data_IF_358489278022
#
_entry.id   IF_358489278022
#
_cell.length_a   1.000
_cell.length_b   1.000
_cell.length_c   1.000
_cell.angle_alpha   90.00
_cell.angle_beta   90.00
_cell.angle_gamma   90.00
#
_symmetry.space_group_name_H-M   'P 1'
#
loop_
_entity.id
_entity.type
_entity.pdbx_description
1 polymer ?
#
# COMPACT_ATOMS: atom_id res chain seq x y z
N UNK A 1 4.16 9.61 -18.31
CA UNK A 1 5.35 10.14 -17.21
C UNK A 1 6.52 9.49 -17.60
N UNK A 2 6.79 7.77 -16.51
CA UNK A 2 7.99 7.33 -16.90
C UNK A 2 7.90 6.73 -18.65
N UNK A 3 7.30 5.72 -19.02
CA UNK A 3 7.02 5.37 -20.58
C UNK A 3 7.45 6.45 -21.48
N UNK A 4 6.47 7.80 -21.30
CA UNK A 4 6.33 8.85 -22.29
C UNK A 4 7.71 9.69 -21.91
N UNK A 5 7.95 9.67 -20.53
CA UNK A 5 9.13 10.62 -20.41
C UNK A 5 8.98 12.15 -20.33
N UNK A 6 7.38 12.10 -19.95
CA UNK A 6 6.23 13.65 -19.79
C UNK A 6 6.75 13.94 -18.60
N UNK A 7 7.24 15.54 -17.80
CA UNK A 7 6.80 15.65 -16.71
C UNK A 7 5.31 16.39 -16.68
N UNK A 8 4.28 16.28 -17.31
CA UNK A 8 3.20 17.14 -17.48
C UNK A 8 1.94 15.95 -18.31
N UNK A 9 0.86 15.95 -17.30
CA UNK A 9 -0.37 15.00 -18.01
C UNK A 9 -2.04 16.32 -17.24
N UNK A 10 -2.35 16.41 -18.59
CA UNK A 10 -3.49 17.36 -18.85
C UNK A 10 -4.59 16.81 -17.64
N UNK A 11 -5.01 17.52 -16.85
CA UNK A 11 -6.27 17.33 -15.87
C UNK A 11 -5.97 16.48 -14.71
N UNK A 12 -4.69 15.89 -14.14
CA UNK A 12 -4.24 15.08 -13.16
C UNK A 12 -5.09 15.67 -11.93
N UNK A 13 -5.91 14.52 -11.29
CA UNK A 13 -5.80 14.56 -10.21
C UNK A 13 -4.37 14.27 -9.20
N UNK A 14 -4.16 15.12 -8.29
CA UNK A 14 -2.52 15.17 -7.75
C UNK A 14 -2.90 15.12 -6.36
N UNK A 15 -4.06 15.06 -6.05
CA UNK A 15 -4.56 14.98 -4.41
C UNK A 15 -5.65 14.29 -4.43
N UNK A 16 -5.63 12.59 -3.82
CA UNK A 16 -6.28 11.83 -3.50
C UNK A 16 -6.21 12.01 -1.80
N UNK A 17 -6.35 12.72 -1.08
CA UNK A 17 -6.78 12.75 0.51
C UNK A 17 -6.72 11.76 0.67
N UNK A 18 -6.20 10.99 1.88
CA UNK A 18 -6.40 9.43 2.13
C UNK A 18 -6.38 9.46 4.07
N UNK A 19 -6.91 10.27 4.59
CA UNK A 19 -6.71 10.84 5.83
C UNK A 19 -7.08 9.40 6.58
N UNK A 20 -7.16 7.98 6.29
CA UNK A 20 -7.10 6.89 6.57
C UNK A 20 -5.74 6.31 6.89
N UNK A 21 -4.77 6.81 5.81
CA UNK A 21 -3.52 6.40 6.07
C UNK A 21 -2.56 7.33 7.23
N UNK A 22 -2.49 6.33 8.10
CA UNK A 22 -1.47 6.55 9.10
C UNK A 22 -0.15 5.73 9.87
N UNK A 23 0.80 6.68 10.48
CA UNK A 23 1.84 5.67 10.50
C UNK A 23 1.14 4.46 11.46
N UNK A 24 1.72 3.46 11.61
CA UNK A 24 1.59 2.24 12.04
C UNK A 24 3.08 1.90 12.47
N UNK A 25 3.29 1.67 14.37
CA UNK A 25 4.37 1.02 14.97
C UNK A 25 4.72 0.00 14.73
N UNK A 26 5.55 -0.37 14.44
CA UNK A 26 6.19 -2.15 14.64
C UNK A 26 7.24 -2.02 15.44
N UNK A 27 7.74 -3.56 16.07
CA UNK A 27 8.95 -3.57 16.92
C UNK A 27 10.09 -3.17 15.85
N UNK A 28 10.06 -3.33 14.70
CA UNK A 28 11.33 -3.83 14.48
C UNK A 28 12.37 -2.71 14.22
N UNK A 29 13.78 -3.42 14.40
CA UNK A 29 14.60 -2.46 15.26
C UNK A 29 14.99 -1.15 14.34
N UNK A 30 15.10 -1.71 12.70
CA UNK A 30 15.02 -0.75 11.35
C UNK A 30 14.20 0.19 11.22
N UNK A 31 13.38 0.04 10.84
CA UNK A 31 12.28 0.24 9.98
C UNK A 31 10.47 0.26 11.40
N UNK A 32 11.13 1.50 12.35
CA UNK A 32 9.86 1.33 13.45
C UNK A 32 8.38 1.86 13.02
N UNK A 33 8.41 2.30 11.91
CA UNK A 33 7.01 2.25 11.49
C UNK A 33 6.84 2.36 9.93
N UNK A 34 5.88 1.55 9.74
CA UNK A 34 5.10 1.66 8.26
C UNK A 34 3.71 2.45 8.08
N UNK A 35 3.65 2.46 6.55
CA UNK A 35 2.62 2.98 6.25
C UNK A 35 1.63 2.55 5.55
N UNK A 36 0.74 3.00 5.14
CA UNK A 36 -0.29 2.52 3.91
C UNK A 36 -0.76 1.35 4.21
N UNK A 37 -1.07 0.31 3.05
CA UNK A 37 -2.39 -0.71 3.19
C UNK A 37 -1.51 -1.66 3.51
N UNK A 38 -2.09 -2.46 4.30
CA UNK A 38 -1.87 -3.80 4.92
C UNK A 38 -2.48 -4.97 4.17
N UNK A 39 -2.24 -5.76 3.24
CA UNK A 39 -3.45 -6.69 2.17
C UNK A 39 -2.39 -8.02 2.66
N UNK A 40 -3.75 -9.14 2.70
CA UNK A 40 -3.18 -10.34 2.43
C UNK A 40 -3.18 -10.82 0.85
N UNK A 41 -2.41 -12.01 0.57
CA UNK A 41 -2.47 -12.14 -0.74
C UNK A 41 -2.67 -13.81 -0.19
N UNK A 42 -3.31 -14.55 -1.44
CA UNK A 42 -3.38 -15.50 -1.49
C UNK A 42 -2.56 -16.10 -3.15
N UNK A 43 -2.09 -17.13 -3.25
CA UNK A 43 -1.37 -17.29 -4.96
C UNK A 43 -2.42 -18.86 -5.08
N UNK A 44 -3.11 -18.82 -6.60
CA UNK A 44 -3.28 -19.96 -7.00
C UNK A 44 -2.03 -20.99 -7.57
N UNK A 45 -2.50 -22.16 -8.10
CA UNK A 45 -1.46 -23.00 -8.66
C UNK A 45 -0.99 -22.93 -9.93
N UNK A 46 -1.73 -21.74 -10.29
CA UNK A 46 -1.61 -20.61 -12.15
C UNK A 46 -0.66 -19.80 -11.63
N UNK A 47 -0.54 -19.16 -10.05
CA UNK A 47 0.45 -18.35 -10.40
C UNK A 47 -1.15 -17.06 -9.85
N UNK A 48 -1.94 -16.94 -10.00
CA UNK A 48 -2.81 -15.68 -9.70
C UNK A 48 -2.58 -15.50 -8.65
N UNK A 49 -2.12 -14.41 -8.39
CA UNK A 49 -2.62 -13.19 -6.83
C UNK A 49 -4.01 -13.11 -6.94
N UNK A 50 -4.58 -13.21 -5.89
CA UNK A 50 -6.01 -12.56 -5.13
C UNK A 50 -6.00 -11.93 -3.50
N UNK A 51 -6.16 -10.98 -3.58
CA UNK A 51 -6.37 -9.98 -2.20
C UNK A 51 -7.35 -10.32 -1.29
N UNK A 52 -7.30 -11.20 -0.32
CA UNK A 52 -8.15 -11.70 0.71
C UNK A 52 -8.56 -10.88 1.30
N UNK A 53 -8.00 -9.89 1.71
CA UNK A 53 -8.23 -8.75 2.84
C UNK A 53 -7.28 -7.33 2.51
N UNK A 54 -8.10 -6.26 2.88
CA UNK A 54 -7.37 -4.82 2.47
C UNK A 54 -7.71 -3.90 4.31
N UNK A 55 -6.35 -3.59 4.63
CA UNK A 55 -6.49 -3.03 5.75
C UNK A 55 -5.77 -1.78 6.49
N UNK A 56 -5.61 -1.26 6.84
CA UNK A 56 -5.05 -0.25 7.59
C UNK A 56 -4.70 -0.07 8.62
N UNK A 57 -4.95 -0.81 9.35
CA UNK A 57 -4.91 -1.52 11.00
C UNK A 57 -3.65 -1.64 11.19
N UNK A 58 -3.00 -2.05 12.21
CA UNK A 58 -2.08 -2.97 12.31
C UNK A 58 -2.16 -4.65 12.29
N UNK A 59 -1.25 -5.42 11.60
CA UNK A 59 -2.11 -6.66 11.99
C UNK A 59 -1.70 -7.01 13.24
N UNK A 60 -2.71 -7.98 14.15
CA UNK A 60 -2.63 -8.49 15.29
C UNK A 60 -2.05 -9.75 15.63
N UNK A 61 -0.04 -9.53 15.46
CA UNK A 61 0.59 -10.58 15.56
C UNK A 61 0.70 -11.32 16.90
N UNK A 62 0.04 -11.27 17.26
CA UNK A 62 0.17 -12.47 18.63
C UNK A 62 0.96 -13.46 18.92
#
# INVERSE_FOLDING_TARGET
MFDKKTHRVKDRIVSISQPYIRPIVRGKVKTPVEFGIKFDLSLDEYGMGRIEKITFDPYNES
#
